data_IF_406923425481
#
_entry.id   IF_406923425481
#
_cell.length_a   1.000
_cell.length_b   1.000
_cell.length_c   1.000
_cell.angle_alpha   90.00
_cell.angle_beta   90.00
_cell.angle_gamma   90.00
#
_symmetry.space_group_name_H-M   'P 1'
#
loop_
_entity.id
_entity.type
_entity.pdbx_description
1 polymer ?
#
# COMPACT_ATOMS: atom_id res chain seq x y z
N UNK A 1 -1.48 22.42 -16.45
CA UNK A 1 -1.61 23.10 -15.08
C UNK A 1 -3.46 23.60 -14.86
N UNK A 2 -4.54 23.19 -14.81
CA UNK A 2 -5.73 22.55 -14.64
C UNK A 2 -6.43 24.08 -14.35
N UNK A 3 -6.77 25.52 -15.25
CA UNK A 3 -7.22 26.41 -15.05
C UNK A 3 -8.54 26.77 -15.14
N UNK A 4 -8.57 26.60 -13.25
CA UNK A 4 -10.04 26.70 -12.71
C UNK A 4 -10.38 27.66 -12.58
N UNK A 5 -11.94 27.89 -13.23
CA UNK A 5 -12.67 29.40 -12.41
C UNK A 5 -12.98 29.04 -10.94
N UNK A 6 -12.50 30.20 -10.26
CA UNK A 6 -12.70 30.46 -9.31
C UNK A 6 -13.70 29.98 -9.01
N UNK A 7 -15.34 30.16 -9.67
CA UNK A 7 -16.03 29.62 -9.17
C UNK A 7 -17.49 28.42 -9.57
N UNK A 8 -16.01 27.77 -10.14
CA UNK A 8 -16.41 26.09 -10.80
C UNK A 8 -15.72 24.97 -9.80
N UNK A 9 -14.94 25.14 -8.41
CA UNK A 9 -14.79 23.85 -7.75
C UNK A 9 -15.13 23.07 -7.45
N UNK A 10 -16.45 23.04 -7.04
CA UNK A 10 -17.37 21.91 -6.70
C UNK A 10 -17.52 20.46 -8.24
N UNK A 11 -17.74 21.12 -9.28
CA UNK A 11 -17.98 20.46 -10.90
C UNK A 11 -16.46 19.95 -10.83
N UNK A 12 -15.45 21.32 -10.40
CA UNK A 12 -14.44 19.94 -11.02
C UNK A 12 -13.55 18.92 -10.00
N UNK A 13 -13.94 19.01 -9.14
CA UNK A 13 -13.76 17.88 -7.94
C UNK A 13 -14.07 16.74 -8.83
N UNK A 14 -15.71 17.33 -8.67
CA UNK A 14 -16.72 15.72 -9.10
C UNK A 14 -16.43 15.20 -10.59
N UNK A 15 -15.57 16.01 -11.43
CA UNK A 15 -14.96 15.55 -12.79
C UNK A 15 -13.88 14.86 -12.91
N UNK A 16 -12.66 15.31 -12.02
CA UNK A 16 -11.85 14.87 -11.40
C UNK A 16 -12.04 13.24 -10.93
N UNK A 17 -12.98 13.41 -9.62
CA UNK A 17 -13.49 11.90 -8.82
C UNK A 17 -13.68 11.06 -10.12
N UNK A 18 -14.54 10.94 -11.18
CA UNK A 18 -15.01 10.58 -11.95
C UNK A 18 -13.85 10.27 -12.72
N UNK A 19 -13.21 10.57 -13.43
CA UNK A 19 -11.82 10.64 -13.98
C UNK A 19 -11.14 9.38 -13.30
N UNK A 20 -10.86 9.53 -12.03
CA UNK A 20 -10.28 7.92 -10.94
C UNK A 20 -11.09 7.26 -10.63
N UNK A 21 -12.75 7.42 -10.99
CA UNK A 21 -13.59 5.91 -11.07
C UNK A 21 -13.11 5.04 -12.29
N UNK A 22 -12.71 5.93 -12.75
CA UNK A 22 -12.43 5.25 -14.85
C UNK A 22 -11.28 4.55 -14.46
N UNK A 23 -10.26 5.30 -14.11
CA UNK A 23 -9.00 4.67 -13.84
C UNK A 23 -9.28 3.27 -13.19
N UNK A 24 -9.56 3.40 -12.14
CA UNK A 24 -9.70 2.07 -10.81
C UNK A 24 -10.52 1.08 -11.85
N UNK A 25 -11.77 1.36 -12.58
CA UNK A 25 -12.24 0.52 -13.21
C UNK A 25 -11.76 -0.44 -14.38
N UNK A 26 -10.70 0.51 -14.90
CA UNK A 26 -9.99 -0.31 -16.30
C UNK A 26 -8.75 -1.06 -15.15
N UNK A 27 -8.64 -0.94 -14.57
CA UNK A 27 -7.40 -2.16 -13.68
C UNK A 27 -8.06 -3.12 -13.07
N UNK A 28 -7.46 -4.66 -13.28
CA UNK A 28 -7.46 -5.86 -13.51
C UNK A 28 -7.60 -5.87 -11.85
N UNK A 29 -9.09 -6.24 -11.40
CA UNK A 29 -9.41 -6.83 -9.88
C UNK A 29 -8.60 -8.26 -9.83
N UNK A 30 -7.64 -7.97 -8.83
CA UNK A 30 -7.08 -9.66 -8.27
C UNK A 30 -7.82 -11.05 -8.20
N UNK A 31 -7.77 -12.22 -8.43
CA UNK A 31 -8.49 -13.14 -8.23
C UNK A 31 -8.07 -13.54 -6.87
N UNK A 32 -8.78 -14.33 -6.62
CA UNK A 32 -8.49 -14.51 -4.71
C UNK A 32 -7.02 -15.58 -4.99
N UNK A 33 -6.70 -16.25 -5.79
CA UNK A 33 -6.01 -17.13 -6.17
C UNK A 33 -4.58 -15.97 -6.08
N UNK A 34 -4.39 -15.40 -6.98
CA UNK A 34 -3.38 -14.16 -7.39
C UNK A 34 -2.82 -13.47 -5.71
N UNK A 35 -4.15 -13.16 -5.44
CA UNK A 35 -4.16 -12.27 -4.29
C UNK A 35 -3.36 -13.56 -3.07
N UNK A 36 -3.80 -14.48 -2.99
CA UNK A 36 -3.21 -15.20 -1.89
C UNK A 36 -2.11 -15.57 -2.15
N UNK A 37 -1.71 -15.95 -3.22
CA UNK A 37 -0.03 -16.29 -3.65
C UNK A 37 0.97 -15.27 -3.48
N UNK A 38 0.38 -13.74 -3.62
CA UNK A 38 1.06 -12.99 -3.55
C UNK A 38 1.44 -12.30 -1.80
N UNK A 39 -0.06 -12.42 -1.29
CA UNK A 39 -0.07 -12.51 0.37
C UNK A 39 0.84 -13.32 1.19
N UNK A 40 0.80 -14.64 0.65
CA UNK A 40 1.83 -15.67 1.08
C UNK A 40 3.46 -15.57 0.82
N UNK A 41 3.46 -14.75 -0.10
CA UNK A 41 5.13 -14.36 -0.30
C UNK A 41 5.53 -13.41 0.41
N UNK A 42 4.30 -12.16 0.82
CA UNK A 42 4.90 -10.89 1.19
C UNK A 42 4.81 -11.75 2.78
N UNK A 43 3.64 -12.11 3.44
CA UNK A 43 3.82 -12.76 4.70
C UNK A 43 5.01 -13.62 4.93
N UNK A 44 5.72 -14.32 4.29
CA UNK A 44 6.47 -14.72 4.30
C UNK A 44 8.15 -13.97 4.38
N UNK A 45 7.88 -12.84 3.36
CA UNK A 45 9.35 -11.76 3.55
C UNK A 45 9.16 -11.26 5.21
N UNK A 46 7.70 -10.62 5.60
CA UNK A 46 7.56 -10.21 6.22
C UNK A 46 8.12 -10.86 7.87
N UNK A 47 8.21 -11.90 7.77
CA UNK A 47 7.94 -12.83 8.72
C UNK A 47 9.25 -13.00 9.00
N UNK A 48 10.61 -13.54 7.87
CA UNK A 48 11.06 -13.56 7.60
C UNK A 48 12.65 -12.15 8.51
N UNK A 49 12.31 -11.15 7.71
CA UNK A 49 12.96 -9.77 7.90
C UNK A 49 12.35 -9.45 9.60
N UNK A 50 10.87 -9.73 9.93
CA UNK A 50 10.93 -9.55 11.68
C UNK A 50 11.65 -10.46 12.34
N UNK A 51 11.76 -11.54 11.79
CA UNK A 51 12.30 -12.47 13.18
C UNK A 51 13.81 -12.55 13.17
N UNK A 52 14.84 -11.61 11.81
CA UNK A 52 15.95 -11.30 11.75
C UNK A 52 16.08 -9.75 12.43
N UNK A 53 15.22 -9.24 12.61
CA UNK A 53 15.45 -7.84 13.46
C UNK A 53 15.41 -8.48 15.32
N UNK A 54 14.51 -9.25 15.43
CA UNK A 54 13.76 -9.91 16.41
C UNK A 54 15.41 -10.49 17.30
N UNK A 55 15.59 -11.11 16.47
CA UNK A 55 16.93 -12.22 17.11
C UNK A 55 18.19 -11.05 17.27
N UNK A 56 18.23 -10.14 16.38
CA UNK A 56 19.07 -9.00 16.52
C UNK A 56 19.06 -8.10 17.70
N UNK A 57 17.74 -7.76 18.35
CA UNK A 57 17.04 -6.93 19.32
C UNK A 57 17.37 -7.55 21.15
N UNK A 58 17.13 -9.43 20.63
CA UNK A 58 16.96 -10.03 21.63
C UNK A 58 18.43 -10.47 22.31
N UNK A 59 19.37 -10.48 20.88
CA UNK A 59 20.89 -10.75 21.28
C UNK A 59 21.56 -9.69 21.93
N UNK A 60 21.37 -8.36 21.58
CA UNK A 60 21.89 -7.01 21.84
C UNK A 60 21.25 -7.14 23.49
N UNK A 61 20.07 -7.30 23.75
CA UNK A 61 19.45 -7.23 25.32
C UNK A 61 19.96 -7.84 25.77
N UNK A 62 19.92 -9.21 25.71
CA UNK A 62 20.82 -10.04 26.64
C UNK A 62 21.94 -9.70 27.02
N UNK A 63 22.71 -9.28 25.91
CA UNK A 63 24.67 -8.76 26.06
C UNK A 63 24.28 -7.29 26.71
N UNK A 64 23.17 -6.91 27.49
CA UNK A 64 23.26 -5.80 28.21
C UNK A 64 23.89 -4.44 27.56
N UNK A 65 23.42 -4.62 25.90
CA UNK A 65 24.09 -3.23 25.25
C UNK A 65 23.12 -2.46 25.10
N UNK A 66 21.61 -2.63 25.89
CA UNK A 66 20.59 -1.78 25.52
C UNK A 66 19.91 -2.00 26.97
#
# INVERSE_FOLDING_TARGET
MPNIPTGKVGTYIINKLREYDRVLKITKKPSLDEYKMTAKATGLGIVIIGTIGFIITMVVQLLGLI
#
